data_IF_534316562507
#
_entry.id   IF_534316562507
#
_cell.length_a   1.000
_cell.length_b   1.000
_cell.length_c   1.000
_cell.angle_alpha   90.00
_cell.angle_beta   90.00
_cell.angle_gamma   90.00
#
_symmetry.space_group_name_H-M   'P 1'
#
loop_
_entity.id
_entity.type
_entity.pdbx_description
1 polymer ?
#
# COMPACT_ATOMS: atom_id res chain seq x y z
N UNK A 1 21.45 10.02 16.48
CA UNK A 1 20.31 9.92 15.54
C UNK A 1 19.57 11.16 15.27
N UNK A 2 19.32 11.94 14.17
CA UNK A 2 18.31 13.08 13.56
C UNK A 2 17.57 12.30 12.71
N UNK A 3 16.33 11.82 13.28
CA UNK A 3 15.15 11.74 12.98
C UNK A 3 14.49 12.72 12.16
N UNK A 4 14.77 12.57 10.98
CA UNK A 4 14.11 13.63 10.12
C UNK A 4 12.72 13.75 9.88
N UNK A 5 11.88 14.21 11.00
CA UNK A 5 10.28 14.62 11.14
C UNK A 5 10.54 15.74 10.63
N UNK A 6 10.18 15.64 9.43
CA UNK A 6 9.44 17.08 8.83
C UNK A 6 8.65 17.76 9.87
N UNK A 7 9.22 19.17 10.66
CA UNK A 7 8.49 19.78 11.49
C UNK A 7 7.69 20.55 10.75
N UNK A 8 6.02 20.87 10.84
CA UNK A 8 5.51 22.06 9.77
C UNK A 8 5.67 23.61 10.61
N UNK A 9 7.32 23.82 10.40
CA UNK A 9 7.07 24.98 10.71
C UNK A 9 7.02 25.94 9.47
N UNK A 10 6.65 27.25 9.72
CA UNK A 10 6.00 28.53 8.74
C UNK A 10 7.12 28.70 7.88
N UNK A 11 7.82 28.17 6.60
CA UNK A 11 8.36 28.82 5.62
C UNK A 11 7.84 29.79 4.80
N UNK A 12 8.16 30.97 4.92
CA UNK A 12 7.84 31.88 4.18
C UNK A 12 8.18 31.55 2.75
N UNK A 13 7.24 31.79 2.10
CA UNK A 13 6.96 31.47 0.63
C UNK A 13 8.18 32.50 -0.24
N UNK A 14 9.35 32.13 -0.60
CA UNK A 14 10.29 32.84 -1.13
C UNK A 14 9.80 32.18 -2.59
N UNK A 15 9.51 33.13 -3.86
CA UNK A 15 9.17 32.76 -4.92
C UNK A 15 10.35 31.75 -5.82
N UNK A 16 9.10 30.21 -6.07
CA UNK A 16 9.86 29.59 -6.75
C UNK A 16 11.00 29.80 -7.62
N UNK A 17 10.70 30.43 -8.92
CA UNK A 17 12.11 31.22 -9.38
C UNK A 17 13.40 31.32 -8.71
N UNK A 18 13.16 31.78 -7.90
CA UNK A 18 14.76 32.40 -7.11
C UNK A 18 15.15 31.15 -5.89
N UNK A 19 14.51 30.36 -5.57
CA UNK A 19 14.44 28.78 -4.90
C UNK A 19 15.56 28.47 -5.85
N UNK A 20 14.86 27.98 -7.09
CA UNK A 20 15.32 27.39 -8.29
C UNK A 20 16.86 27.52 -8.33
N UNK A 21 17.33 28.54 -8.61
CA UNK A 21 18.30 29.43 -8.57
C UNK A 21 19.47 29.46 -7.84
N UNK A 22 19.42 29.26 -6.54
CA UNK A 22 19.85 28.68 -5.31
C UNK A 22 20.33 27.91 -5.21
N UNK A 23 18.95 26.27 -5.44
CA UNK A 23 19.10 25.14 -5.57
C UNK A 23 20.06 24.90 -6.36
N UNK A 24 20.46 25.15 -7.49
CA UNK A 24 21.30 24.96 -8.91
C UNK A 24 22.75 25.60 -8.44
N UNK A 25 22.90 26.01 -6.77
CA UNK A 25 24.41 26.61 -6.95
C UNK A 25 25.16 25.30 -6.06
N UNK A 26 24.25 24.46 -5.15
CA UNK A 26 24.51 23.26 -4.17
C UNK A 26 24.95 22.29 -5.49
N UNK A 27 26.16 21.31 -5.64
CA UNK A 27 26.50 20.85 -6.83
C UNK A 27 25.77 19.42 -7.04
N UNK A 28 25.10 18.46 -5.25
CA UNK A 28 24.74 17.54 -5.69
C UNK A 28 22.81 17.73 -5.88
N UNK A 29 22.64 18.73 -5.92
CA UNK A 29 21.20 18.99 -5.89
C UNK A 29 21.11 19.70 -7.51
N UNK A 30 21.96 20.58 -7.98
CA UNK A 30 22.04 20.41 -9.30
C UNK A 30 22.26 19.15 -10.22
N UNK A 31 22.81 18.62 -9.78
CA UNK A 31 22.72 17.03 -10.82
C UNK A 31 21.36 16.57 -10.09
N UNK A 32 20.77 16.83 -9.55
CA UNK A 32 19.47 15.79 -9.53
C UNK A 32 18.53 16.55 -10.11
N UNK A 33 18.47 18.24 -10.06
CA UNK A 33 17.97 18.94 -11.25
C UNK A 33 17.96 18.24 -12.15
N UNK A 34 19.32 18.53 -13.05
CA UNK A 34 19.52 17.65 -14.17
C UNK A 34 18.68 16.50 -14.99
N UNK A 35 19.01 15.25 -14.04
CA UNK A 35 18.47 14.22 -14.22
C UNK A 35 16.35 14.27 -13.94
N UNK A 36 15.97 15.07 -13.27
CA UNK A 36 14.40 15.60 -13.31
C UNK A 36 14.36 16.18 -14.83
N UNK A 37 15.02 17.01 -15.74
CA UNK A 37 15.43 17.40 -17.03
C UNK A 37 15.49 16.48 -18.14
N UNK A 38 15.47 15.46 -17.74
CA UNK A 38 15.61 14.37 -18.52
C UNK A 38 14.86 13.94 -19.80
N UNK A 39 14.62 14.10 -20.97
CA UNK A 39 13.61 13.78 -22.11
C UNK A 39 12.70 12.68 -21.74
N UNK A 40 13.37 11.57 -21.28
CA UNK A 40 12.47 10.61 -21.07
C UNK A 40 11.61 10.53 -19.33
N UNK A 41 11.43 11.80 -18.80
CA UNK A 41 10.83 11.48 -17.44
C UNK A 41 9.44 12.29 -18.34
N UNK A 42 8.41 11.36 -18.37
CA UNK A 42 6.95 11.69 -18.43
C UNK A 42 6.57 12.16 -17.33
N UNK A 43 5.21 12.39 -17.87
CA UNK A 43 3.95 12.81 -17.09
C UNK A 43 2.92 11.61 -16.43
N UNK A 44 2.38 11.35 -15.56
CA UNK A 44 1.91 10.40 -14.98
C UNK A 44 0.54 10.49 -15.37
N UNK A 45 -0.58 9.61 -15.86
CA UNK A 45 -1.97 9.26 -15.89
C UNK A 45 -2.31 8.53 -15.03
N UNK A 46 -3.27 9.12 -14.51
CA UNK A 46 -4.12 8.13 -13.34
C UNK A 46 -5.54 8.68 -14.23
N UNK A 47 -6.32 7.35 -14.35
CA UNK A 47 -7.54 6.93 -15.23
C UNK A 47 -7.93 6.06 -14.59
N UNK A 48 -9.16 6.08 -14.24
CA UNK A 48 -10.25 4.91 -13.42
C UNK A 48 -11.71 5.58 -13.43
N UNK A 49 -12.28 4.90 -13.10
CA UNK A 49 -13.94 5.37 -12.82
C UNK A 49 -13.88 6.83 -11.84
N UNK A 50 -12.86 6.66 -11.12
CA UNK A 50 -13.30 7.98 -10.05
C UNK A 50 -12.10 8.15 -9.72
N UNK A 51 -11.45 8.97 -11.11
CA UNK A 51 -10.01 9.22 -11.08
C UNK A 51 -9.74 9.74 -12.33
N UNK A 52 -9.57 11.20 -12.75
CA UNK A 52 -8.94 11.09 -13.87
C UNK A 52 -8.35 12.21 -13.93
N UNK A 53 -6.59 12.36 -14.04
CA UNK A 53 -5.93 13.53 -13.48
C UNK A 53 -4.38 13.20 -14.67
N UNK A 54 -3.49 14.02 -14.47
CA UNK A 54 -2.47 14.31 -14.85
C UNK A 54 -1.73 15.14 -13.93
N UNK A 55 0.03 14.27 -14.01
CA UNK A 55 0.66 14.70 -12.75
C UNK A 55 1.98 14.52 -13.73
N UNK A 56 2.39 16.33 -13.34
CA UNK A 56 3.62 16.47 -13.98
C UNK A 56 4.92 15.97 -12.89
N UNK A 57 5.48 14.55 -13.03
CA UNK A 57 6.40 14.05 -12.89
C UNK A 57 7.89 15.25 -12.39
N UNK A 58 7.98 15.97 -13.52
CA UNK A 58 9.45 16.94 -13.20
C UNK A 58 8.45 18.30 -12.32
N UNK A 59 7.53 18.51 -12.37
CA UNK A 59 7.47 19.57 -11.41
C UNK A 59 7.43 19.25 -10.06
N UNK A 60 6.36 17.91 -9.84
CA UNK A 60 6.72 17.06 -8.68
C UNK A 60 8.51 17.10 -7.64
N UNK A 61 9.34 15.87 -8.39
CA UNK A 61 10.43 16.55 -8.55
C UNK A 61 11.23 17.08 -8.21
N UNK A 62 10.82 18.83 -8.50
CA UNK A 62 11.53 20.01 -8.13
C UNK A 62 10.60 20.39 -7.30
N UNK A 63 9.51 20.43 -6.85
CA UNK A 63 8.64 20.29 -5.37
C UNK A 63 9.85 19.55 -4.08
N UNK A 64 9.89 18.12 -4.05
CA UNK A 64 10.18 17.69 -3.52
C UNK A 64 11.62 18.07 -3.09
N UNK A 65 12.74 18.16 -4.33
CA UNK A 65 13.84 18.66 -4.26
C UNK A 65 13.74 20.28 -3.20
N UNK A 66 12.95 20.97 -3.58
CA UNK A 66 12.95 22.58 -2.64
C UNK A 66 12.75 22.17 -1.30
N UNK A 67 11.74 21.16 -1.32
CA UNK A 67 11.44 20.61 0.43
C UNK A 67 12.59 20.07 0.90
N UNK A 68 13.24 19.32 0.17
CA UNK A 68 14.50 18.65 1.25
C UNK A 68 15.65 19.69 1.27
N UNK A 69 15.91 20.80 0.03
CA UNK A 69 16.61 21.80 0.14
C UNK A 69 16.43 23.11 1.88
N UNK A 70 15.23 23.29 1.85
CA UNK A 70 14.42 24.27 2.62
C UNK A 70 14.35 23.40 3.84
N UNK A 71 14.63 22.29 3.88
CA UNK A 71 14.78 21.31 5.47
C UNK A 71 16.19 21.65 5.81
N UNK A 72 17.42 21.16 4.82
CA UNK A 72 18.54 21.34 4.95
C UNK A 72 18.89 22.56 5.28
N UNK A 73 18.37 24.04 4.71
CA UNK A 73 18.58 25.09 5.24
C UNK A 73 18.47 25.53 6.36
N UNK A 74 17.45 24.83 7.07
CA UNK A 74 16.57 25.03 8.48
C UNK A 74 17.82 25.21 9.40
N UNK A 75 18.17 23.95 9.24
CA UNK A 75 19.13 23.33 9.88
C UNK A 75 20.44 23.95 10.14
N UNK A 76 20.81 24.48 9.26
CA UNK A 76 22.39 25.29 9.09
C UNK A 76 22.14 26.68 9.58
N UNK A 77 21.06 27.05 9.90
CA UNK A 77 20.59 28.25 10.61
C UNK A 77 21.39 29.63 9.34
N UNK A 78 20.60 30.31 9.94
CA UNK A 78 20.51 31.92 9.28
C UNK A 78 21.92 33.11 9.12
N UNK A 79 22.56 32.85 9.79
CA UNK A 79 23.78 33.64 9.74
C UNK A 79 24.70 34.15 8.76
N UNK A 80 24.86 35.23 8.47
CA UNK A 80 25.27 35.81 7.11
C UNK A 80 27.05 36.17 7.01
N UNK A 81 27.44 35.70 7.61
CA UNK A 81 29.20 35.47 7.92
C UNK A 81 29.75 34.75 5.95
N UNK A 82 30.41 35.53 5.16
CA UNK A 82 30.93 35.00 3.57
C UNK A 82 31.46 33.68 4.28
N UNK A 83 32.83 33.95 5.08
CA UNK A 83 33.63 32.56 5.36
C UNK A 83 32.50 31.44 5.94
N UNK A 84 31.81 31.52 6.34
CA UNK A 84 30.48 30.27 6.62
C UNK A 84 30.20 30.07 5.37
N UNK A 85 29.78 30.97 4.47
CA UNK A 85 29.24 30.35 3.35
C UNK A 85 28.99 29.08 2.49
N UNK A 86 30.75 28.92 2.54
CA UNK A 86 31.32 27.62 1.69
C UNK A 86 30.96 26.30 2.79
N UNK A 87 30.94 26.68 3.57
CA UNK A 87 30.78 25.60 4.53
C UNK A 87 29.22 25.11 4.80
N UNK A 88 28.61 26.11 4.63
CA UNK A 88 27.33 25.86 4.92
C UNK A 88 26.80 25.07 3.42
N UNK A 89 27.10 25.66 2.36
CA UNK A 89 26.91 24.64 1.26
C UNK A 89 27.03 23.70 1.18
N UNK A 90 28.47 23.20 1.55
CA UNK A 90 29.16 21.93 2.05
C UNK A 90 28.30 21.35 2.89
N UNK A 91 28.03 21.45 3.82
CA UNK A 91 26.70 20.98 4.92
C UNK A 91 25.43 20.67 4.11
N UNK A 92 25.01 21.26 3.50
CA UNK A 92 23.36 21.17 2.73
C UNK A 92 23.74 20.15 1.66
N UNK A 93 24.53 19.72 0.99
CA UNK A 93 25.21 19.26 0.10
C UNK A 93 25.34 17.84 0.49
N UNK A 94 25.82 18.24 1.45
CA UNK A 94 26.25 16.24 1.84
C UNK A 94 24.84 15.98 2.82
N UNK A 95 23.65 17.07 3.71
CA UNK A 95 22.60 16.61 3.66
C UNK A 95 21.99 16.24 2.47
N UNK A 96 21.51 16.51 1.63
CA UNK A 96 20.92 16.09 0.53
C UNK A 96 21.48 15.01 -0.40
N UNK A 97 22.82 14.67 0.06
CA UNK A 97 23.44 13.76 -0.34
C UNK A 97 23.28 12.29 0.58
N UNK A 98 22.98 12.25 1.70
CA UNK A 98 22.50 11.88 3.06
C UNK A 98 21.18 11.54 2.92
N UNK A 99 20.17 12.41 2.62
CA UNK A 99 18.51 11.93 2.25
C UNK A 99 18.57 10.96 0.88
N UNK A 100 19.36 11.24 0.29
CA UNK A 100 19.23 10.63 -1.93
C UNK A 100 19.64 9.17 -1.06
N UNK A 101 20.49 8.77 -0.37
CA UNK A 101 20.75 7.57 -0.22
C UNK A 101 19.92 6.80 1.06
N UNK A 102 19.21 7.53 1.70
CA UNK A 102 18.11 6.91 2.56
C UNK A 102 16.62 6.86 2.06
N UNK A 103 15.94 7.57 0.85
CA UNK A 103 15.06 7.54 0.13
C UNK A 103 15.55 6.48 -0.54
N UNK A 104 16.52 6.08 -1.08
CA UNK A 104 16.55 5.47 -2.38
C UNK A 104 16.42 3.94 -1.35
N UNK A 105 16.86 3.71 0.04
CA UNK A 105 17.01 2.24 0.21
C UNK A 105 15.62 2.26 1.15
N UNK A 106 14.68 3.35 1.63
CA UNK A 106 13.44 3.36 2.54
C UNK A 106 12.71 2.92 1.45
N UNK A 107 12.49 3.62 0.03
CA UNK A 107 11.00 3.60 -0.44
C UNK A 107 11.16 2.09 -1.17
N UNK A 108 11.89 1.34 -1.44
CA UNK A 108 11.86 -0.07 -1.55
C UNK A 108 11.00 -1.11 -0.10
N UNK A 109 11.76 -0.60 0.86
CA UNK A 109 11.19 -1.19 1.58
C UNK A 109 9.78 -0.79 2.44
N UNK A 110 9.23 0.36 1.87
CA UNK A 110 7.74 0.87 2.66
C UNK A 110 7.19 0.11 1.27
N UNK A 111 7.36 0.11 0.17
CA UNK A 111 6.90 -0.59 -0.90
C UNK A 111 6.45 -2.40 -0.22
N UNK A 112 7.21 -2.82 -0.01
CA UNK A 112 7.40 -4.00 0.80
C UNK A 112 6.40 -4.54 1.79
N UNK A 113 6.38 -3.88 2.58
CA UNK A 113 5.77 -3.83 3.65
C UNK A 113 4.57 -3.33 3.47
N UNK A 114 3.98 -2.94 2.78
CA UNK A 114 2.48 -1.96 2.11
C UNK A 114 2.02 -3.44 1.24
N UNK A 115 2.61 -4.03 0.23
CA UNK A 115 2.37 -5.09 -0.19
C UNK A 115 2.01 -6.44 0.70
N UNK A 116 2.85 -6.41 1.73
CA UNK A 116 2.59 -7.27 2.95
C UNK A 116 1.04 -6.96 3.70
N UNK A 117 1.01 -5.55 3.79
CA UNK A 117 0.33 -5.43 4.61
C UNK A 117 -1.21 -5.37 3.91
N UNK A 118 -1.50 -4.88 2.37
CA UNK A 118 -2.43 -5.83 1.29
C UNK A 118 -2.91 -7.33 1.35
N UNK A 119 -1.45 -8.21 1.19
CA UNK A 119 -1.72 -9.29 1.53
C UNK A 119 -2.16 -9.97 2.57
N UNK A 120 -1.88 -9.09 3.81
CA UNK A 120 -2.79 -10.12 4.91
C UNK A 120 -4.21 -9.43 5.01
N UNK A 121 -4.39 -7.79 4.28
CA UNK A 121 -5.56 -7.23 4.14
C UNK A 121 -6.72 -8.45 3.02
N UNK A 122 -6.19 -8.71 2.36
CA UNK A 122 -6.69 -9.69 1.00
C UNK A 122 -6.69 -10.94 1.11
N UNK A 123 -5.68 -11.71 2.05
CA UNK A 123 -5.84 -12.69 2.19
C UNK A 123 -5.81 -13.48 3.17
N UNK A 124 -5.77 -12.67 4.33
CA UNK A 124 -5.91 -13.23 6.09
C UNK A 124 -4.41 -13.41 6.01
N UNK A 125 -3.83 -13.26 5.29
CA UNK A 125 -2.45 -13.84 5.98
C UNK A 125 -1.03 -13.33 6.42
N UNK A 126 -0.94 -13.96 7.74
CA UNK A 126 -0.18 -12.64 8.97
C UNK A 126 1.38 -13.07 8.58
N UNK A 127 1.94 -12.40 8.21
CA UNK A 127 3.47 -12.34 7.87
C UNK A 127 3.77 -12.19 9.23
N UNK A 128 4.86 -12.85 9.79
CA UNK A 128 5.53 -12.25 10.80
C UNK A 128 6.80 -11.61 10.59
N UNK A 129 7.88 -11.14 11.36
CA UNK A 129 9.00 -9.77 11.30
C UNK A 129 9.68 -10.73 10.60
N UNK A 130 10.29 -12.18 10.71
CA UNK A 130 11.17 -13.00 10.82
C UNK A 130 10.99 -13.15 9.21
N UNK A 131 9.72 -13.65 8.45
CA UNK A 131 9.25 -13.56 7.28
C UNK A 131 9.43 -12.44 6.21
N UNK A 132 9.17 -11.21 7.02
CA UNK A 132 9.01 -10.06 6.07
C UNK A 132 10.50 -9.48 5.64
N UNK A 133 11.59 -10.25 6.74
CA UNK A 133 12.86 -9.40 7.24
C UNK A 133 13.50 -10.52 5.64
N UNK A 134 13.23 -11.85 5.87
CA UNK A 134 13.68 -12.86 4.64
C UNK A 134 12.71 -12.10 3.00
N UNK A 135 11.44 -12.10 2.94
CA UNK A 135 11.64 -10.94 1.74
C UNK A 135 12.14 -9.80 1.42
N UNK A 136 12.45 -8.99 2.88
CA UNK A 136 13.12 -8.00 2.27
C UNK A 136 14.52 -8.18 1.65
N UNK A 137 15.45 -9.01 2.16
CA UNK A 137 16.58 -9.50 1.68
C UNK A 137 16.50 -9.91 0.44
N UNK A 138 15.76 -11.07 -0.08
CA UNK A 138 15.03 -11.69 -1.12
C UNK A 138 15.13 -10.62 -2.51
N UNK A 139 14.18 -9.43 -2.20
CA UNK A 139 13.59 -8.38 -3.15
C UNK A 139 14.98 -7.26 -3.12
N UNK A 140 15.92 -7.21 -2.07
CA UNK A 140 17.14 -6.74 -2.44
C UNK A 140 17.79 -7.25 -3.14
N UNK A 141 18.51 -8.59 -3.01
CA UNK A 141 19.37 -9.36 -3.83
C UNK A 141 19.14 -8.93 -5.44
N UNK A 142 17.42 -9.73 -5.55
CA UNK A 142 16.88 -10.04 -6.74
C UNK A 142 16.73 -8.16 -7.78
N UNK A 143 16.54 -7.33 -7.25
CA UNK A 143 16.07 -6.46 -8.00
C UNK A 143 17.11 -5.13 -7.20
N UNK A 144 18.04 -5.15 -6.06
CA UNK A 144 18.36 -3.85 -5.95
C UNK A 144 20.06 -4.05 -5.94
N UNK A 145 20.69 -5.48 -5.25
CA UNK A 145 21.43 -5.61 -6.04
C UNK A 145 22.45 -6.13 -4.27
N UNK A 146 23.69 -5.99 -3.99
CA UNK A 146 24.43 -5.58 -2.71
C UNK A 146 24.10 -4.29 -1.72
N UNK A 147 22.92 -3.56 -2.23
CA UNK A 147 22.88 -1.92 -1.84
C UNK A 147 21.95 -2.47 -0.55
N UNK A 148 22.55 -2.44 0.63
CA UNK A 148 21.98 -2.78 1.81
C UNK A 148 20.25 -1.99 1.96
N UNK A 149 19.15 -2.51 1.64
CA UNK A 149 17.99 -1.61 1.87
C UNK A 149 17.79 -1.47 3.59
N UNK A 150 17.17 -0.53 3.95
CA UNK A 150 17.42 0.42 5.18
C UNK A 150 15.97 -0.31 6.06
N UNK A 151 16.72 -1.64 6.89
CA UNK A 151 15.65 -2.66 7.56
C UNK A 151 14.80 -1.61 8.78
N UNK A 152 15.44 -0.51 8.91
CA UNK A 152 14.71 0.09 10.46
C UNK A 152 14.07 1.11 9.93
N UNK A 153 12.75 1.42 10.27
CA UNK A 153 11.56 1.61 9.95
C UNK A 153 11.63 3.51 10.09
N UNK A 154 12.62 3.60 9.31
CA UNK A 154 12.34 5.18 8.89
C UNK A 154 11.28 5.94 8.23
N UNK A 155 10.78 7.03 8.48
CA UNK A 155 9.40 7.54 7.15
C UNK A 155 10.24 8.09 6.12
N UNK A 156 9.37 7.67 5.03
CA UNK A 156 9.61 8.20 3.63
C UNK A 156 9.27 9.79 3.44
N UNK A 157 10.32 10.01 3.35
CA UNK A 157 9.83 11.63 3.00
C UNK A 157 9.62 12.15 2.08
N UNK A 158 9.54 11.50 0.49
CA UNK A 158 9.15 11.34 -0.35
C UNK A 158 7.46 11.78 -0.29
N UNK A 159 7.23 10.20 0.16
CA UNK A 159 5.68 9.97 0.55
C UNK A 159 5.15 11.20 1.51
N UNK A 160 5.58 11.32 2.86
CA UNK A 160 5.34 12.99 3.42
C UNK A 160 4.98 14.01 2.23
N UNK A 161 6.36 14.73 1.68
CA UNK A 161 6.22 15.58 0.56
C UNK A 161 4.93 15.74 -0.52
N UNK A 162 4.42 14.14 -0.94
CA UNK A 162 3.75 13.96 -1.40
C UNK A 162 2.01 14.48 -1.05
N UNK A 163 1.82 14.17 0.10
CA UNK A 163 0.70 13.90 1.44
C UNK A 163 0.64 15.35 1.32
N UNK A 164 1.21 16.47 1.65
CA UNK A 164 1.44 17.88 2.17
C UNK A 164 1.17 18.92 0.79
N UNK A 165 1.70 18.35 -0.23
CA UNK A 165 1.26 19.08 -1.37
C UNK A 165 0.01 19.06 -1.89
N UNK A 166 -0.69 20.53 -1.59
CA UNK A 166 -2.36 21.04 -1.88
C UNK A 166 -2.72 20.15 -3.27
N UNK A 167 -1.90 21.29 -3.93
CA UNK A 167 -2.17 20.81 -5.15
C UNK A 167 -2.32 19.37 -5.35
N UNK A 168 -2.14 18.56 -5.14
CA UNK A 168 -1.93 17.24 -5.29
C UNK A 168 -3.14 16.55 -5.22
N UNK A 169 -3.19 16.98 -3.15
CA UNK A 169 -4.24 16.88 -2.68
C UNK A 169 -6.03 16.67 -3.23
N UNK A 170 -5.64 18.25 -3.99
CA UNK A 170 -6.57 18.71 -4.24
C UNK A 170 -7.40 18.36 -5.71
N UNK A 171 -5.86 18.01 -6.65
CA UNK A 171 -6.59 16.76 -7.70
C UNK A 171 -7.04 15.66 -7.46
N UNK A 172 -6.14 14.89 -6.64
CA UNK A 172 -7.00 13.38 -6.30
C UNK A 172 -8.09 13.54 -5.46
N UNK A 173 -8.68 14.48 -4.97
CA UNK A 173 -9.87 15.27 -4.62
C UNK A 173 -10.94 14.16 -3.45
N UNK A 174 -10.11 13.70 -2.48
CA UNK A 174 -11.08 12.50 -1.87
C UNK A 174 -12.73 12.62 -1.29
N UNK A 175 -12.99 13.89 -1.37
CA UNK A 175 -13.93 14.08 -1.17
C UNK A 175 -15.26 13.61 -2.55
N UNK A 176 -14.21 14.23 -3.98
CA UNK A 176 -15.22 13.80 -5.12
C UNK A 176 -14.91 12.20 -4.95
N UNK A 177 -14.57 11.73 -4.94
CA UNK A 177 -13.69 10.02 -4.79
C UNK A 177 -15.02 9.43 -4.19
N UNK A 178 -15.09 10.05 -2.49
CA UNK A 178 -16.28 9.54 -1.82
C UNK A 178 -17.88 9.72 -2.25
N UNK A 179 -17.92 10.59 -2.79
CA UNK A 179 -19.31 11.00 -2.90
C UNK A 179 -19.59 10.09 -4.44
N UNK A 180 -19.02 10.07 -5.16
CA UNK A 180 -18.95 8.39 -6.51
C UNK A 180 -19.55 7.56 -5.82
N UNK A 181 -18.07 7.18 -4.99
CA UNK A 181 -18.33 5.79 -4.32
C UNK A 181 -19.77 5.36 -3.48
N UNK A 182 -19.96 6.55 -2.70
CA UNK A 182 -21.76 6.65 -2.01
C UNK A 182 -22.78 6.60 -3.48
N UNK A 183 -22.91 7.10 -4.54
CA UNK A 183 -23.66 7.22 -5.43
C UNK A 183 -23.65 5.78 -5.72
N UNK A 184 -22.54 5.11 -6.40
CA UNK A 184 -22.56 3.73 -6.82
C UNK A 184 -22.99 3.01 -5.67
N UNK A 185 -22.79 2.79 -4.57
CA UNK A 185 -23.08 2.17 -3.97
C UNK A 185 -24.66 1.78 -3.40
N UNK A 186 -25.38 3.53 -2.98
CA UNK A 186 -26.63 3.61 -3.28
C UNK A 186 -27.52 3.18 -4.45
N UNK A 187 -26.58 2.92 -5.88
CA UNK A 187 -27.40 2.82 -6.89
C UNK A 187 -27.37 1.55 -7.22
N UNK A 188 -26.34 0.57 -6.34
CA UNK A 188 -25.52 -0.74 -6.47
C UNK A 188 -26.68 -1.75 -5.28
N UNK A 189 -26.76 -1.28 -4.46
CA UNK A 189 -27.58 -2.10 -3.16
C UNK A 189 -28.96 -2.19 -3.35
N UNK A 190 -29.25 -2.05 -4.19
CA UNK A 190 -30.87 -2.60 -4.93
C UNK A 190 -30.69 -4.09 -5.19
N UNK A 191 -29.57 -4.15 -6.59
CA UNK A 191 -29.13 -5.62 -7.15
C UNK A 191 -28.70 -6.50 -6.57
N UNK A 192 -27.49 -5.91 -5.19
CA UNK A 192 -27.09 -6.68 -4.09
C UNK A 192 -27.81 -7.10 -3.27
N UNK A 193 -28.62 -6.38 -3.07
CA UNK A 193 -29.61 -7.43 -1.67
C UNK A 193 -30.79 -8.24 -2.54
N UNK A 194 -31.26 -8.15 -3.86
CA UNK A 194 -31.78 -9.28 -4.59
C UNK A 194 -30.95 -10.40 -5.35
N UNK A 195 -29.35 -10.22 -5.36
CA UNK A 195 -28.69 -11.22 -5.68
C UNK A 195 -28.49 -11.99 -4.33
N UNK A 196 -28.15 -11.11 -2.99
CA UNK A 196 -28.10 -11.69 -2.16
C UNK A 196 -29.38 -12.77 -1.55
N UNK A 197 -30.83 -12.24 -1.91
CA UNK A 197 -31.56 -13.13 -1.63
C UNK A 197 -32.00 -14.20 -2.65
N UNK A 198 -31.14 -14.39 -3.58
CA UNK A 198 -31.44 -15.18 -4.71
C UNK A 198 -30.70 -16.62 -4.14
N UNK A 199 -29.38 -16.19 -3.87
CA UNK A 199 -27.78 -16.82 -3.23
C UNK A 199 -28.70 -17.98 -1.57
N UNK A 200 -29.29 -16.55 -0.79
CA UNK A 200 -29.69 -17.73 0.64
C UNK A 200 -30.98 -18.53 0.21
N UNK A 201 -31.92 -17.77 -0.79
CA UNK A 201 -33.12 -18.99 -1.52
C UNK A 201 -32.87 -20.65 -1.88
N UNK A 202 -30.94 -20.55 -2.81
CA UNK A 202 -30.71 -21.58 -3.39
C UNK A 202 -30.24 -22.35 -2.08
N UNK A 203 -29.54 -22.07 -0.80
CA UNK A 203 -29.52 -22.82 -0.09
C UNK A 203 -30.55 -23.31 0.86
N UNK A 204 -31.30 -22.14 1.25
CA UNK A 204 -32.59 -22.61 2.21
C UNK A 204 -33.05 -23.66 1.54
N UNK A 205 -33.44 -23.83 0.03
CA UNK A 205 -34.24 -24.28 -0.66
C UNK A 205 -33.28 -26.06 -0.80
N UNK A 206 -32.14 -26.40 -0.22
CA UNK A 206 -31.06 -27.37 -0.11
C UNK A 206 -31.31 -28.23 0.92
N UNK A 207 -30.69 -29.32 0.98
CA UNK A 207 -30.67 -30.29 2.09
C UNK A 207 -29.85 -29.97 3.63
N UNK A 208 -30.15 -28.49 3.85
CA UNK A 208 -29.86 -27.68 4.86
C UNK A 208 -30.81 -28.70 6.31
N UNK A 209 -30.46 -28.90 7.42
CA UNK A 209 -30.81 -28.73 8.34
C UNK A 209 -31.86 -27.32 9.07
N UNK A 210 -33.13 -27.35 9.59
CA UNK A 210 -33.54 -26.49 10.03
C UNK A 210 -32.78 -25.56 11.05
N UNK A 211 -32.11 -26.17 11.93
CA UNK A 211 -30.74 -25.43 12.36
C UNK A 211 -29.67 -24.94 11.52
N UNK A 212 -29.19 -25.51 10.80
CA UNK A 212 -28.65 -24.79 9.69
C UNK A 212 -28.94 -23.54 9.00
N UNK A 213 -30.49 -23.76 8.12
CA UNK A 213 -31.43 -22.75 7.78
C UNK A 213 -31.58 -21.42 8.76
N UNK A 214 -32.24 -21.63 9.89
CA UNK A 214 -31.73 -20.53 11.09
C UNK A 214 -30.74 -19.86 10.90
N UNK A 215 -29.81 -20.21 11.40
CA UNK A 215 -28.39 -20.03 11.85
C UNK A 215 -27.93 -19.39 10.63
N UNK A 216 -27.99 -19.48 9.14
CA UNK A 216 -27.53 -18.88 7.58
C UNK A 216 -28.72 -17.77 7.58
N UNK A 217 -29.92 -17.60 8.25
CA UNK A 217 -30.58 -16.37 8.17
C UNK A 217 -30.44 -15.51 9.02
N UNK A 218 -30.20 -15.71 10.16
CA UNK A 218 -29.41 -14.90 11.66
C UNK A 218 -28.05 -14.36 10.65
N UNK A 219 -27.02 -15.09 10.28
CA UNK A 219 -25.99 -14.59 9.46
C UNK A 219 -26.49 -13.68 8.73
N UNK A 220 -27.35 -14.27 7.59
CA UNK A 220 -27.41 -13.21 6.54
C UNK A 220 -28.26 -11.90 7.32
N UNK A 221 -28.79 -11.80 8.14
CA UNK A 221 -29.78 -10.74 8.05
C UNK A 221 -28.86 -9.57 8.91
N UNK A 222 -27.88 -10.42 9.90
CA UNK A 222 -26.77 -9.39 10.14
C UNK A 222 -25.59 -8.71 9.23
N UNK A 223 -25.29 -9.25 8.51
CA UNK A 223 -24.44 -9.17 7.19
C UNK A 223 -25.06 -8.14 6.47
N UNK A 224 -26.17 -8.39 6.36
CA UNK A 224 -27.25 -6.88 5.32
C UNK A 224 -27.01 -6.20 6.02
N UNK A 225 -27.54 -6.07 7.52
CA UNK A 225 -27.39 -5.05 8.28
C UNK A 225 -26.15 -4.25 8.04
N UNK A 226 -25.53 -4.89 8.88
CA UNK A 226 -23.57 -4.33 8.32
C UNK A 226 -23.46 -3.23 7.41
N UNK A 227 -23.71 -4.30 6.20
CA UNK A 227 -23.54 -3.17 4.75
C UNK A 227 -24.22 -1.87 4.77
N UNK A 228 -25.44 -2.34 4.69
CA UNK A 228 -26.48 -1.11 5.34
C UNK A 228 -25.78 0.06 6.27
N UNK A 229 -25.63 -0.20 7.05
CA UNK A 229 -25.21 0.75 8.45
C UNK A 229 -23.62 0.66 8.55
N UNK A 230 -22.82 0.50 8.07
CA UNK A 230 -21.05 0.32 7.34
C UNK A 230 -21.20 1.10 6.52
N UNK A 231 -21.88 1.50 5.42
CA UNK A 231 -21.94 2.34 4.20
C UNK A 231 -20.62 3.21 4.25
N UNK A 232 -20.57 4.33 5.27
CA UNK A 232 -20.42 5.17 5.23
C UNK A 232 -18.64 4.80 5.65
N UNK A 233 -18.75 3.87 6.40
CA UNK A 233 -17.28 3.53 6.53
C UNK A 233 -16.14 2.43 5.30
N UNK A 234 -17.29 1.94 4.70
CA UNK A 234 -16.67 1.37 3.17
C UNK A 234 -16.35 1.97 2.21
N UNK A 235 -17.11 2.98 2.40
CA UNK A 235 -16.64 4.56 0.74
C UNK A 235 -15.57 4.85 1.63
N UNK A 236 -15.48 5.34 2.98
CA UNK A 236 -14.57 6.00 3.50
C UNK A 236 -12.84 4.96 3.22
N UNK A 237 -12.77 4.13 3.86
CA UNK A 237 -11.96 2.86 3.43
C UNK A 237 -11.47 3.38 2.15
N UNK A 238 -12.72 2.55 0.76
CA UNK A 238 -12.23 2.39 -0.23
C UNK A 238 -11.82 3.64 -0.98
N UNK A 239 -12.12 4.99 0.02
CA UNK A 239 -11.46 6.44 -0.50
C UNK A 239 -10.01 6.24 -0.13
N UNK A 240 -9.89 6.21 1.10
CA UNK A 240 -8.05 6.23 1.74
C UNK A 240 -7.49 5.22 0.85
N UNK A 241 -7.89 3.83 0.49
CA UNK A 241 -7.28 2.88 -0.64
C UNK A 241 -6.67 3.57 -2.21
N UNK A 242 -7.79 4.46 -2.91
CA UNK A 242 -7.60 4.72 -3.85
C UNK A 242 -6.93 5.94 -3.65
N UNK A 243 -6.59 7.09 -2.61
CA UNK A 243 -5.53 7.56 -2.80
C UNK A 243 -3.92 7.56 -2.21
N UNK A 244 -3.98 5.81 -1.46
CA UNK A 244 -3.04 5.26 -0.90
C UNK A 244 -2.12 5.05 -2.35
N UNK A 245 -3.37 4.55 -3.18
CA UNK A 245 -2.56 4.12 -4.66
C UNK A 245 -1.79 4.53 -5.06
N UNK A 246 -2.73 5.66 -5.22
CA UNK A 246 -1.96 7.42 -6.11
C UNK A 246 -0.40 7.54 -5.52
N UNK A 247 -0.68 7.79 -4.31
CA UNK A 247 0.49 8.63 -3.27
C UNK A 247 1.39 7.33 -3.73
N UNK A 248 1.45 6.05 -3.73
CA UNK A 248 2.54 5.28 -3.86
C UNK A 248 3.49 4.70 -5.60
N UNK A 249 2.15 5.20 -6.47
CA UNK A 249 2.81 4.98 -7.76
C UNK A 249 3.49 6.24 -8.42
N UNK A 250 2.99 7.69 -7.72
CA UNK A 250 4.06 8.46 -7.58
C UNK A 250 5.31 8.51 -6.70
N UNK A 251 5.48 7.83 -5.80
CA UNK A 251 6.68 7.58 -4.82
C UNK A 251 7.12 6.32 -5.73
N UNK A 252 6.66 5.76 -6.63
CA UNK A 252 7.53 4.51 -7.65
C UNK A 252 8.48 5.54 -8.83
N UNK A 253 6.95 6.42 -8.97
CA UNK A 253 7.49 7.34 -10.32
C UNK A 253 9.12 8.17 -10.36
N UNK A 254 8.75 9.01 -8.65
CA UNK A 254 9.74 9.71 -8.39
C UNK A 254 11.26 8.79 -8.04
N UNK A 255 11.05 7.40 -7.82
CA UNK A 255 12.37 6.74 -7.71
C UNK A 255 12.64 6.21 -8.98
N UNK A 256 12.10 6.23 -9.74
CA UNK A 256 12.77 5.61 -10.85
C UNK A 256 13.21 7.57 -11.77
N UNK A 257 12.68 7.94 -11.55
CA UNK A 257 13.12 9.44 -12.32
C UNK A 257 13.78 10.62 -11.62
N UNK A 258 13.83 10.27 -10.55
CA UNK A 258 15.42 10.85 -9.27
C UNK A 258 15.79 10.18 -8.69
N UNK A 259 15.78 9.51 -8.34
CA UNK A 259 16.98 8.73 -7.51
C UNK A 259 17.44 7.20 -8.08
N UNK A 260 17.26 6.89 -8.91
CA UNK A 260 17.71 5.66 -10.26
C UNK A 260 18.41 6.93 -11.16
N UNK A 261 19.44 6.73 -11.17
CA UNK A 261 20.12 7.29 -12.46
C UNK A 261 19.69 6.49 -13.88
N UNK A 262 19.39 7.27 -14.59
CA UNK A 262 19.05 6.45 -16.08
C UNK A 262 20.05 5.94 -16.63
N UNK A 263 21.09 6.95 -16.42
CA UNK A 263 22.22 6.68 -17.69
C UNK A 263 23.36 5.31 -17.08
N UNK A 264 23.48 4.98 -15.68
CA UNK A 264 24.08 3.51 -14.73
C UNK A 264 23.40 2.95 -14.38
N UNK A 265 22.00 3.17 -14.22
CA UNK A 265 21.02 2.33 -13.77
C UNK A 265 19.42 1.63 -14.13
N UNK A 266 19.30 0.41 -14.69
CA UNK A 266 18.16 0.72 -14.94
C UNK A 266 17.15 0.43 -13.99
N UNK A 267 15.99 1.21 -14.94
CA UNK A 267 14.92 1.63 -13.94
C UNK A 267 14.20 0.10 -13.55
N UNK A 268 13.43 0.63 -12.02
CA UNK A 268 12.99 -0.51 -11.19
C UNK A 268 11.54 -0.75 -11.75
N UNK A 269 11.23 -1.95 -12.26
CA UNK A 269 9.86 -2.52 -12.70
C UNK A 269 9.19 -2.85 -11.12
N UNK A 270 8.68 -1.72 -10.45
CA UNK A 270 7.83 -1.72 -9.18
C UNK A 270 6.65 -3.18 -9.26
N UNK A 271 6.27 -2.81 -10.83
CA UNK A 271 4.76 -4.35 -11.19
C UNK A 271 5.80 -5.83 -10.44
N UNK A 272 6.62 -6.29 -11.36
CA UNK A 272 7.66 -7.06 -11.44
C UNK A 272 7.65 -7.27 -9.65
N UNK A 273 8.54 -6.09 -8.89
CA UNK A 273 8.36 -6.32 -7.75
C UNK A 273 7.39 -6.63 -6.90
N UNK A 274 6.36 -6.00 -7.16
CA UNK A 274 5.08 -6.47 -5.98
C UNK A 274 4.45 -7.60 -6.70
N UNK A 275 4.76 -8.05 -7.57
CA UNK A 275 4.06 -9.55 -7.62
C UNK A 275 5.16 -10.61 -7.07
N UNK A 276 6.69 -10.20 -7.21
CA UNK A 276 7.03 -11.15 -6.75
C UNK A 276 7.05 -11.13 -5.27
N UNK A 277 7.12 -10.09 -4.40
CA UNK A 277 6.65 -9.74 -2.80
C UNK A 277 5.25 -10.87 -2.96
N UNK A 278 4.38 -10.74 -2.93
CA UNK A 278 3.01 -11.86 -3.35
C UNK A 278 3.43 -12.84 -3.04
N UNK A 279 4.27 -13.24 -4.47
CA UNK A 279 4.22 -14.94 -4.55
C UNK A 279 5.40 -15.14 -3.30
N UNK A 280 6.10 -14.51 -2.51
CA UNK A 280 6.70 -15.10 -1.35
C UNK A 280 6.02 -15.18 -0.42
N UNK A 281 4.86 -13.96 0.17
CA UNK A 281 4.17 -13.79 1.29
C UNK A 281 3.49 -15.37 1.30
N UNK A 282 2.93 -15.36 -0.19
CA UNK A 282 2.17 -16.76 -0.14
C UNK A 282 2.82 -18.31 0.35
N UNK A 283 3.90 -18.11 -0.22
CA UNK A 283 4.85 -19.21 -0.45
C UNK A 283 5.31 -20.07 1.41
N UNK A 284 5.65 -18.35 1.55
CA UNK A 284 6.23 -18.44 3.57
C UNK A 284 5.26 -19.01 4.12
N UNK A 285 4.01 -18.47 3.94
CA UNK A 285 2.79 -19.11 4.73
C UNK A 285 2.41 -20.47 4.17
N UNK A 286 2.50 -20.90 3.10
CA UNK A 286 2.15 -22.60 2.84
C UNK A 286 2.85 -23.08 3.41
N UNK A 287 4.37 -22.94 3.70
CA UNK A 287 5.81 -23.60 4.49
C UNK A 287 5.51 -23.49 6.15
N UNK A 288 5.00 -22.11 6.59
CA UNK A 288 4.26 -22.26 8.06
C UNK A 288 3.13 -22.81 8.36
N UNK A 289 2.32 -23.61 7.05
CA UNK A 289 1.17 -24.08 7.67
C UNK A 289 1.51 -26.07 7.62
N UNK A 290 2.24 -26.19 6.46
CA UNK A 290 3.04 -27.28 6.43
C UNK A 290 4.35 -27.71 7.21
N UNK A 291 4.51 -27.23 7.88
CA UNK A 291 6.07 -27.08 9.38
C UNK A 291 4.11 -27.35 10.68
N UNK A 292 3.50 -26.43 10.67
CA UNK A 292 2.64 -26.94 12.06
C UNK A 292 1.91 -28.16 11.66
N UNK A 293 1.46 -28.86 10.63
CA UNK A 293 0.94 -29.92 10.34
C UNK A 293 1.46 -30.60 10.48
N UNK A 294 3.13 -31.01 9.78
CA UNK A 294 3.88 -32.39 10.59
C UNK A 294 4.22 -32.12 12.18
N UNK A 295 4.32 -30.96 12.80
CA UNK A 295 4.35 -30.73 13.91
C UNK A 295 3.02 -31.13 14.81
N UNK A 296 2.11 -30.82 14.52
CA UNK A 296 1.00 -31.61 14.99
C UNK A 296 0.47 -33.23 14.68
N UNK A 297 0.92 -33.59 13.20
CA UNK A 297 1.42 -34.91 13.03
C UNK A 297 2.14 -35.87 14.11
N UNK A 298 3.36 -35.24 14.33
CA UNK A 298 4.69 -36.04 15.42
C UNK A 298 4.13 -36.14 16.92
N UNK A 299 3.38 -34.88 17.13
CA UNK A 299 2.47 -34.61 18.40
C UNK A 299 1.63 -35.53 18.65
N UNK A 300 0.91 -36.11 17.95
CA UNK A 300 -0.13 -37.12 18.02
C UNK A 300 0.49 -38.55 17.78
N UNK A 301 1.41 -38.64 17.45
CA UNK A 301 2.44 -40.12 17.11
C UNK A 301 2.92 -40.25 18.50
N UNK A 302 3.31 -39.36 19.40
CA UNK A 302 4.08 -39.38 20.73
C UNK A 302 2.61 -39.39 21.98
N UNK A 303 1.55 -39.22 21.50
CA UNK A 303 0.47 -39.56 22.30
C UNK A 303 -0.15 -41.01 22.31
N UNK A 304 -0.26 -41.57 20.86
CA UNK A 304 -0.74 -42.79 20.43
C UNK A 304 0.21 -44.50 21.26
N UNK A 305 1.34 -44.02 21.85
CA UNK A 305 1.83 -45.20 22.51
C UNK A 305 0.80 -45.51 24.41
N UNK A 306 -0.20 -44.41 24.55
CA UNK A 306 -0.77 -45.32 25.63
C UNK A 306 -2.32 -45.10 25.67
N UNK A 307 -2.87 -46.44 25.39
CA UNK A 307 -4.59 -46.32 25.01
C UNK A 307 -4.90 -46.74 23.60
N UNK A 308 -5.16 -47.86 23.17
CA UNK A 308 -6.62 -48.49 22.29
C UNK A 308 -7.35 -48.31 23.29
N UNK A 309 -8.11 -47.54 22.55
CA UNK A 309 -10.07 -47.66 22.58
C UNK A 309 -10.27 -47.42 20.65
N UNK A 310 -11.02 -47.67 20.40
CA UNK A 310 -12.17 -47.76 19.28
C UNK A 310 -11.74 -46.42 18.52
N UNK A 311 -11.61 -46.17 17.57
CA UNK A 311 -12.40 -44.48 16.55
C UNK A 311 -13.19 -45.05 16.26
N UNK A 312 -14.49 -44.49 16.16
CA UNK A 312 -15.57 -44.46 15.48
C UNK A 312 -15.24 -43.81 14.09
N UNK A 313 -16.26 -44.15 13.11
CA UNK A 313 -15.56 -43.92 11.68
C UNK A 313 -15.31 -42.08 11.02
N UNK A 314 -14.94 -41.75 11.06
CA UNK A 314 -14.22 -40.33 10.54
C UNK A 314 -15.64 -40.08 9.41
N UNK A 315 -17.06 -39.50 9.67
CA UNK A 315 -17.84 -39.18 8.53
C UNK A 315 -16.82 -37.79 7.78
N UNK A 316 -16.84 -37.84 6.42
CA UNK A 316 -16.12 -36.58 5.80
C UNK A 316 -17.22 -35.19 6.57
N UNK A 317 -16.55 -34.47 7.03
CA UNK A 317 -17.51 -33.04 7.60
C UNK A 317 -17.96 -32.56 6.30
N UNK A 318 -18.77 -32.70 5.47
CA UNK A 318 -19.53 -32.09 4.44
C UNK A 318 -20.06 -30.65 5.03
N UNK A 319 -19.66 -29.97 5.88
CA UNK A 319 -19.66 -28.88 6.86
C UNK A 319 -20.04 -27.45 5.88
N UNK A 320 -20.81 -27.72 5.18
CA UNK A 320 -21.22 -26.19 4.22
C UNK A 320 -21.21 -25.19 4.96
N UNK A 321 -19.57 -24.23 4.25
CA UNK A 321 -19.38 -23.15 5.22
C UNK A 321 -20.30 -21.63 4.54
N UNK A 322 -21.31 -21.70 5.76
CA UNK A 322 -22.15 -20.68 5.62
C UNK A 322 -21.36 -19.62 5.16
N UNK A 323 -20.04 -19.17 6.04
CA UNK A 323 -19.67 -17.56 5.02
C UNK A 323 -19.37 -17.68 3.98
N UNK A 324 -18.79 -18.67 3.35
CA UNK A 324 -18.60 -18.99 2.31
C UNK A 324 -19.90 -18.59 1.14
N UNK A 325 -20.78 -19.56 1.46
CA UNK A 325 -22.24 -19.12 0.88
C UNK A 325 -22.28 -17.61 0.69
N UNK A 326 -22.84 -16.84 2.46
CA UNK A 326 -22.83 -15.47 1.96
C UNK A 326 -21.75 -14.66 1.31
N UNK A 327 -20.41 -15.18 1.15
CA UNK A 327 -19.37 -14.67 0.43
C UNK A 327 -19.89 -14.85 -1.55
N UNK A 328 -20.32 -15.72 -1.69
CA UNK A 328 -20.83 -15.85 -3.13
C UNK A 328 -22.29 -14.99 -3.69
N UNK A 329 -23.01 -14.46 -2.56
CA UNK A 329 -24.37 -14.12 -2.88
C UNK A 329 -23.67 -12.60 -2.91
N UNK A 330 -22.87 -12.43 -2.53
CA UNK A 330 -22.74 -10.60 -2.69
C UNK A 330 -21.57 -10.53 -4.00
N UNK A 331 -21.61 -11.21 -5.23
CA UNK A 331 -20.44 -10.37 -6.35
C UNK A 331 -21.06 -9.43 -7.15
N UNK A 332 -20.11 -8.28 -6.54
CA UNK A 332 -20.33 -7.02 -6.97
C UNK A 332 -19.28 -6.87 -8.18
N UNK A 333 -20.04 -6.03 -9.17
CA UNK A 333 -19.25 -6.00 -10.49
C UNK A 333 -18.93 -4.38 -10.93
N UNK A 334 -18.76 -3.81 -9.26
CA UNK A 334 -18.03 -2.77 -9.64
C UNK A 334 -16.40 -2.90 -9.51
N UNK A 335 -15.87 -2.53 -10.98
CA UNK A 335 -14.65 -2.62 -10.64
C UNK A 335 -13.75 -1.21 -10.32
N UNK A 336 -13.04 -0.97 -9.33
CA UNK A 336 -12.14 0.01 -8.86
C UNK A 336 -11.06 -0.43 -10.04
N UNK A 337 -11.00 0.11 -10.92
CA UNK A 337 -9.65 0.88 -11.73
C UNK A 337 -9.07 2.24 -11.22
N UNK A 338 -7.87 1.91 -9.98
CA UNK A 338 -6.74 2.73 -10.11
C UNK A 338 -5.68 2.46 -11.70
N UNK A 339 -4.73 3.00 -11.17
CA UNK A 339 -3.49 3.03 -12.21
C UNK A 339 -3.03 1.58 -12.34
N UNK A 340 -3.09 0.58 -11.53
CA UNK A 340 -3.27 -1.02 -11.42
C UNK A 340 -4.73 -1.45 -11.85
N UNK A 341 -4.89 -2.60 -13.29
CA UNK A 341 -5.75 -3.59 -13.44
C UNK A 341 -5.56 -4.58 -12.27
N UNK A 342 -7.04 -4.57 -12.26
CA UNK A 342 -6.99 -5.96 -11.54
C UNK A 342 -6.89 -5.69 -9.92
N UNK A 343 -7.92 -5.11 -9.11
CA UNK A 343 -8.63 -5.35 -7.94
C UNK A 343 -10.04 -5.39 -7.95
N UNK A 344 -11.18 -6.37 -8.25
CA UNK A 344 -12.41 -7.06 -8.16
C UNK A 344 -12.76 -6.76 -6.57
N UNK A 345 -14.14 -6.57 -6.35
CA UNK A 345 -14.77 -6.40 -4.86
C UNK A 345 -14.68 -7.03 -3.86
N UNK A 346 -14.12 -8.60 -4.69
CA UNK A 346 -13.74 -9.63 -3.04
C UNK A 346 -13.12 -8.45 -1.87
N UNK A 347 -12.37 -7.24 -2.33
CA UNK A 347 -12.14 -6.55 -0.97
C UNK A 347 -13.25 -5.78 -0.23
N UNK A 348 -14.74 -5.39 -0.63
CA UNK A 348 -15.63 -4.57 0.60
C UNK A 348 -15.75 -5.88 1.33
N UNK A 349 -16.21 -7.35 0.93
CA UNK A 349 -16.26 -8.21 2.15
C UNK A 349 -15.27 -8.25 3.06
N UNK A 350 -13.71 -8.31 2.70
CA UNK A 350 -12.53 -8.29 3.53
C UNK A 350 -12.61 -7.11 4.67
N UNK A 351 -12.76 -6.04 4.33
CA UNK A 351 -13.02 -5.11 5.28
C UNK A 351 -14.56 -5.48 5.88
N UNK A 352 -15.32 -5.86 5.77
CA UNK A 352 -16.81 -6.30 6.38
C UNK A 352 -15.98 -7.07 7.79
N UNK A 353 -15.41 -8.44 6.99
CA UNK A 353 -14.88 -9.26 8.16
C UNK A 353 -13.59 -8.49 8.90
N UNK A 354 -13.76 -7.19 9.10
CA UNK A 354 -13.06 -6.94 10.06
C UNK A 354 -13.69 -5.95 11.03
N UNK A 355 -14.78 -6.10 10.52
CA UNK A 355 -16.20 -4.67 11.86
C UNK A 355 -16.96 -6.12 12.62
N UNK A 356 -16.84 -7.55 12.34
CA UNK A 356 -17.11 -8.34 13.14
C UNK A 356 -15.73 -9.37 13.67
#
# INVERSE_FOLDING_TARGET
MHLFNIIPGNQKIVSEKTELKEMSKIPFLNKLLDRLSAPQNTNVKFEGKYVNFDVNTIALGKLLLSSVYKSELSFCGSENNPEKAESRKKEINDGIKKWFTQEKSIIPVNIIKREVDLMHTEHKIKTIPKNLDKIIINIEKMYFGSNALGKDGVNCSTMSVLKLNKNLTDKINGTVIKQELDCDFTKNMPAMTDNLKKELNKYIKGDLSDDQKKELTEKYAEYKKHILEDHDNLTTIMTGRIQSDIYYALTENIYNTLLCDKYTETPRDFNAIKKEIREQVILLDIEAKAEKAKKAENAKETEKTEKKEQMPPVVPDNSININDIVYRAFDFKTHVTTSYPEQDITHVMDILKRMS
#
